data_IF_152391705373
#
_entry.id   IF_152391705373
#
_cell.length_a   1.000
_cell.length_b   1.000
_cell.length_c   1.000
_cell.angle_alpha   90.00
_cell.angle_beta   90.00
_cell.angle_gamma   90.00
#
_symmetry.space_group_name_H-M   'P 1'
#
loop_
_entity.id
_entity.type
_entity.pdbx_description
1 polymer ?
#
# COMPACT_ATOMS: atom_id res chain seq x y z
N UNK A 1 31.77 26.68 50.73
CA UNK A 1 32.10 25.26 50.46
C UNK A 1 30.62 25.15 50.02
N UNK A 2 30.09 25.00 48.75
CA UNK A 2 28.94 24.89 48.13
C UNK A 2 29.20 23.15 47.51
N UNK A 3 28.07 22.77 48.49
CA UNK A 3 28.06 20.98 47.89
C UNK A 3 27.62 20.92 46.91
N UNK A 4 28.14 20.28 46.12
CA UNK A 4 27.26 19.77 44.41
C UNK A 4 26.62 18.66 44.89
N UNK A 5 25.44 18.59 44.64
CA UNK A 5 24.46 17.91 44.31
C UNK A 5 24.78 16.94 43.45
N UNK A 6 25.84 16.17 43.00
CA UNK A 6 25.09 15.26 41.99
C UNK A 6 23.85 14.81 41.60
N UNK A 7 22.93 15.15 40.98
CA UNK A 7 21.94 14.39 40.19
C UNK A 7 22.75 13.45 39.60
N UNK A 8 22.93 12.22 39.69
CA UNK A 8 23.09 11.46 38.50
C UNK A 8 22.02 11.15 37.26
N UNK A 9 22.76 11.74 36.03
CA UNK A 9 21.98 11.54 35.07
C UNK A 9 21.99 10.23 34.67
N UNK A 10 21.11 9.40 34.75
CA UNK A 10 21.31 7.73 33.94
C UNK A 10 21.87 7.89 32.45
N UNK A 11 22.66 7.28 32.73
CA UNK A 11 23.81 7.64 30.96
C UNK A 11 22.76 7.05 29.94
N UNK A 12 22.27 8.12 29.14
CA UNK A 12 21.14 7.44 27.79
C UNK A 12 21.28 6.47 27.09
N UNK A 13 23.07 5.83 26.74
CA UNK A 13 22.81 4.20 26.72
C UNK A 13 21.97 3.70 27.24
N UNK A 14 22.25 3.67 28.54
CA UNK A 14 21.99 2.25 29.12
C UNK A 14 20.29 2.40 29.50
N UNK A 15 19.86 3.34 29.78
CA UNK A 15 18.26 3.97 29.34
C UNK A 15 17.92 3.01 28.15
N UNK A 16 18.32 3.32 27.28
CA UNK A 16 17.96 2.77 25.74
C UNK A 16 17.89 1.18 26.48
N UNK A 17 19.00 0.48 26.12
CA UNK A 17 19.33 -0.94 26.36
C UNK A 17 18.20 -1.22 27.04
N UNK A 18 17.96 -0.78 28.21
CA UNK A 18 16.80 -1.65 29.54
C UNK A 18 15.80 -1.35 29.11
N UNK A 19 15.45 -0.16 28.39
CA UNK A 19 13.83 0.49 27.73
C UNK A 19 13.51 -0.75 26.38
N UNK A 20 14.25 -1.07 25.29
CA UNK A 20 14.04 -1.90 24.53
C UNK A 20 14.17 -3.47 25.06
N UNK A 21 14.59 -3.77 26.04
CA UNK A 21 14.81 -4.74 27.16
C UNK A 21 13.39 -5.05 27.69
N UNK A 22 12.90 -3.84 28.58
CA UNK A 22 11.27 -4.10 29.14
C UNK A 22 10.38 -4.22 27.88
N UNK A 23 10.46 -3.51 26.65
CA UNK A 23 9.51 -3.79 25.69
C UNK A 23 9.37 -5.42 25.21
N UNK A 24 10.63 -5.80 24.75
CA UNK A 24 10.69 -7.11 24.67
C UNK A 24 9.55 -8.37 25.58
N UNK A 25 10.14 -8.13 26.93
CA UNK A 25 9.43 -9.05 27.97
C UNK A 25 8.19 -8.14 28.20
N UNK A 26 7.37 -7.69 27.91
CA UNK A 26 5.63 -7.03 27.93
C UNK A 26 4.81 -7.57 26.62
N UNK A 27 5.29 -8.26 26.17
CA UNK A 27 5.23 -8.75 24.40
C UNK A 27 3.81 -9.24 24.83
N UNK A 28 2.44 -9.63 24.66
CA UNK A 28 0.77 -10.14 24.97
C UNK A 28 0.43 -10.12 23.15
N UNK A 29 1.02 -11.44 22.63
CA UNK A 29 0.17 -11.14 21.49
C UNK A 29 -0.74 -12.46 20.93
N UNK A 30 -1.80 -12.12 20.51
CA UNK A 30 -2.83 -12.95 20.03
C UNK A 30 -2.98 -13.73 18.75
N UNK A 31 -3.72 -15.30 18.59
CA UNK A 31 -3.78 -16.03 17.70
C UNK A 31 -3.74 -15.55 16.46
N UNK A 32 -2.77 -16.26 15.29
CA UNK A 32 -3.07 -16.47 13.82
C UNK A 32 -2.81 -18.21 13.33
N UNK A 33 -3.77 -18.25 12.41
CA UNK A 33 -3.58 -19.51 11.18
C UNK A 33 -3.95 -19.27 10.36
N UNK A 34 -3.91 -20.17 8.96
CA UNK A 34 -2.72 -20.89 8.65
C UNK A 34 -2.34 -19.96 7.05
N UNK A 35 -1.14 -19.61 6.46
CA UNK A 35 -0.07 -19.57 4.90
C UNK A 35 0.21 -18.95 4.37
N UNK A 36 1.62 -18.16 5.26
CA UNK A 36 2.76 -18.25 4.30
C UNK A 36 3.99 -17.56 4.80
N UNK A 37 4.92 -17.39 4.30
CA UNK A 37 6.41 -16.93 5.02
C UNK A 37 6.15 -15.63 5.72
N UNK A 38 6.51 -15.24 6.96
CA UNK A 38 6.18 -14.43 7.78
C UNK A 38 7.02 -12.55 7.10
N UNK A 39 6.31 -12.11 5.96
CA UNK A 39 6.18 -10.81 5.94
C UNK A 39 5.69 -9.97 6.76
N UNK A 40 6.36 -8.83 7.84
CA UNK A 40 5.56 -8.03 8.71
C UNK A 40 6.80 -6.38 8.19
N UNK A 41 5.68 -6.02 8.60
CA UNK A 41 6.29 -4.31 8.11
C UNK A 41 6.70 -4.01 10.02
N UNK A 42 7.63 -3.09 9.89
CA UNK A 42 7.84 -2.24 11.18
C UNK A 42 6.40 -1.45 11.68
N UNK A 43 5.61 -1.98 11.56
CA UNK A 43 4.22 -1.22 12.16
C UNK A 43 4.11 0.06 13.30
N UNK A 44 5.34 0.64 13.35
CA UNK A 44 5.69 1.77 14.19
C UNK A 44 5.26 2.47 15.37
N UNK A 45 5.02 1.38 15.80
CA UNK A 45 5.29 1.45 17.62
C UNK A 45 5.82 0.79 18.59
N UNK A 46 6.29 -0.31 18.03
CA UNK A 46 7.22 -1.43 18.64
C UNK A 46 8.69 -2.16 17.95
N UNK A 47 9.53 -1.97 18.48
CA UNK A 47 10.85 -3.32 17.49
C UNK A 47 10.33 -4.64 17.37
N UNK A 48 10.95 -5.70 16.70
CA UNK A 48 10.81 -6.81 15.55
C UNK A 48 11.75 -7.46 16.74
N UNK A 49 11.56 -8.22 18.03
CA UNK A 49 12.28 -8.59 18.71
C UNK A 49 12.51 -10.15 18.15
N UNK A 50 13.87 -11.22 17.99
CA UNK A 50 14.25 -12.23 17.72
C UNK A 50 14.71 -12.86 18.37
N UNK A 51 14.45 -14.15 18.95
CA UNK A 51 15.08 -14.32 19.76
C UNK A 51 16.00 -16.25 19.59
N UNK A 52 17.08 -16.15 19.69
CA UNK A 52 17.73 -17.68 18.95
C UNK A 52 17.95 -18.65 19.20
N UNK A 53 17.09 -18.96 20.79
CA UNK A 53 16.86 -20.19 21.79
C UNK A 53 18.52 -20.44 22.13
N UNK A 54 18.27 -20.15 23.62
CA UNK A 54 18.86 -21.54 24.68
C UNK A 54 17.64 -21.90 24.88
N UNK A 55 17.26 -22.64 25.23
CA UNK A 55 16.76 -23.62 26.68
C UNK A 55 17.58 -23.68 27.76
N UNK A 56 16.91 -22.47 28.71
CA UNK A 56 17.53 -22.44 29.97
C UNK A 56 17.62 -23.73 31.12
N UNK A 57 18.81 -24.36 30.70
CA UNK A 57 18.76 -25.56 31.81
C UNK A 57 19.67 -24.95 32.82
N UNK A 58 20.22 -24.13 32.77
CA UNK A 58 20.43 -23.06 34.35
C UNK A 58 20.16 -21.96 33.89
N UNK A 59 19.66 -21.41 35.56
CA UNK A 59 19.16 -20.27 35.61
C UNK A 59 20.31 -18.87 35.69
N UNK A 60 21.11 -18.63 35.05
CA UNK A 60 21.96 -18.28 34.79
C UNK A 60 22.25 -17.22 33.34
N UNK A 61 21.69 -17.50 32.33
CA UNK A 61 22.23 -17.20 31.09
C UNK A 61 20.89 -16.34 30.36
N UNK A 62 20.80 -14.92 30.59
CA UNK A 62 19.77 -14.32 29.80
C UNK A 62 19.37 -14.56 27.74
N UNK A 63 18.44 -14.15 27.82
CA UNK A 63 18.13 -15.09 25.82
C UNK A 63 19.21 -13.96 25.31
N UNK A 64 19.83 -14.67 24.01
CA UNK A 64 20.54 -13.65 23.16
C UNK A 64 19.50 -13.69 22.16
N UNK A 65 19.12 -12.18 22.73
CA UNK A 65 17.57 -11.42 21.77
C UNK A 65 18.69 -10.68 20.82
N UNK A 66 17.92 -10.19 19.42
CA UNK A 66 18.12 -9.54 18.32
C UNK A 66 17.06 -8.70 18.26
N UNK A 67 17.19 -7.17 17.75
CA UNK A 67 15.91 -6.34 17.79
C UNK A 67 16.39 -6.46 16.09
N UNK A 68 14.94 -5.91 15.49
CA UNK A 68 14.81 -5.29 14.15
C UNK A 68 14.51 -4.03 14.49
N UNK A 69 15.07 -2.88 14.19
CA UNK A 69 14.05 -1.04 14.45
C UNK A 69 14.54 -0.29 13.48
N UNK A 70 13.48 0.56 13.22
CA UNK A 70 13.41 1.97 12.90
C UNK A 70 14.13 2.84 13.70
N UNK A 71 15.40 3.44 13.27
CA UNK A 71 16.04 4.30 14.19
C UNK A 71 15.22 5.64 14.64
N UNK A 72 14.18 5.96 13.31
CA UNK A 72 13.88 7.62 13.59
C UNK A 72 12.44 6.94 14.29
N UNK A 73 12.12 6.18 14.64
CA UNK A 73 10.73 5.80 15.54
C UNK A 73 11.25 4.86 17.04
N UNK A 74 12.00 4.79 17.19
CA UNK A 74 12.38 3.35 17.62
C UNK A 74 13.63 4.12 18.99
N UNK A 75 14.36 5.17 18.52
CA UNK A 75 14.98 5.56 18.84
C UNK A 75 15.08 7.78 19.42
N UNK A 76 15.38 7.96 20.61
CA UNK A 76 15.49 9.21 20.62
C UNK A 76 16.28 9.98 19.80
N UNK A 77 15.89 11.14 19.89
CA UNK A 77 16.97 12.23 18.71
C UNK A 77 18.42 12.43 19.65
N UNK A 78 18.09 12.39 21.33
CA UNK A 78 19.75 11.74 21.79
C UNK A 78 20.39 10.50 21.50
N UNK A 79 19.71 9.45 21.51
CA UNK A 79 20.22 8.52 21.06
C UNK A 79 20.66 8.04 19.92
N UNK A 80 19.91 9.12 18.71
CA UNK A 80 20.51 9.11 17.01
C UNK A 80 21.91 9.59 16.90
N UNK A 81 22.27 10.20 18.16
CA UNK A 81 23.70 10.95 17.86
C UNK A 81 25.06 9.95 17.78
N UNK A 82 25.77 10.19 16.17
CA UNK A 82 26.33 9.58 15.57
C UNK A 82 26.17 8.24 14.76
N UNK A 83 24.70 8.07 14.79
CA UNK A 83 24.21 7.41 13.63
C UNK A 83 24.44 7.61 12.54
N UNK A 84 24.17 6.99 11.17
CA UNK A 84 24.06 7.55 9.73
C UNK A 84 21.97 7.81 9.65
N UNK A 85 22.03 9.20 9.78
CA UNK A 85 21.10 9.99 9.33
C UNK A 85 19.84 8.91 7.94
N UNK A 86 21.07 8.44 6.90
CA UNK A 86 20.12 7.39 6.03
C UNK A 86 19.64 5.95 6.40
N UNK A 87 20.21 5.63 7.58
CA UNK A 87 19.86 4.41 8.01
C UNK A 87 18.20 3.89 8.20
N UNK A 88 17.31 3.27 7.51
CA UNK A 88 15.97 3.41 7.71
C UNK A 88 15.40 2.02 8.92
N UNK A 89 16.40 1.05 8.47
CA UNK A 89 16.12 -0.19 9.01
C UNK A 89 17.73 -0.52 10.15
N UNK A 90 17.67 -0.86 11.47
CA UNK A 90 19.02 -1.36 11.79
C UNK A 90 18.69 -2.40 12.94
N UNK A 91 19.33 -3.97 12.44
CA UNK A 91 19.59 -5.19 13.32
C UNK A 91 20.71 -4.35 14.54
N UNK A 92 20.16 -5.03 15.71
CA UNK A 92 20.61 -4.65 16.63
C UNK A 92 20.50 -5.53 17.86
N UNK A 93 21.78 -5.68 18.77
CA UNK A 93 21.85 -6.57 19.82
C UNK A 93 21.58 -5.64 21.02
N UNK A 94 20.23 -5.51 22.08
CA UNK A 94 19.80 -4.33 22.48
C UNK A 94 21.25 -4.58 23.67
N UNK A 95 21.39 -6.06 24.21
CA UNK A 95 22.14 -5.65 25.42
C UNK A 95 23.44 -5.12 25.19
N UNK A 96 23.85 -4.90 23.86
CA UNK A 96 25.17 -4.29 23.87
C UNK A 96 25.02 -3.01 22.72
N UNK A 97 24.30 -2.47 22.53
CA UNK A 97 23.79 -1.50 21.61
C UNK A 97 24.69 -0.15 22.47
N UNK A 98 25.68 0.63 21.21
CA UNK A 98 25.79 1.62 21.39
C UNK A 98 26.26 2.83 20.69
N UNK A 99 25.76 4.19 20.10
CA UNK A 99 25.34 4.37 19.13
C UNK A 99 26.85 5.29 18.66
N UNK A 100 27.49 5.03 19.79
CA UNK A 100 28.48 6.52 19.60
C UNK A 100 30.01 5.44 18.98
N UNK A 101 29.95 4.10 18.83
CA UNK A 101 31.07 3.11 18.85
C UNK A 101 30.86 2.64 17.41
N UNK A 102 30.20 2.67 16.48
CA UNK A 102 29.61 1.39 16.23
C UNK A 102 30.38 0.99 14.74
N UNK A 103 30.90 0.49 14.74
CA UNK A 103 31.74 -0.89 13.46
C UNK A 103 31.06 -1.83 13.46
N UNK A 104 29.80 -2.20 14.09
CA UNK A 104 29.29 -3.69 15.08
C UNK A 104 27.63 -3.86 14.29
N UNK A 105 27.70 -2.35 13.85
CA UNK A 105 25.89 -3.30 13.40
C UNK A 105 25.34 -2.87 11.81
N UNK A 106 24.57 -3.74 11.61
CA UNK A 106 24.48 -3.95 10.23
C UNK A 106 23.20 -2.91 9.58
N UNK A 107 23.27 -2.31 8.96
CA UNK A 107 21.77 -1.57 8.14
C UNK A 107 21.52 -2.24 7.32
N UNK A 108 20.26 -2.99 7.56
CA UNK A 108 19.58 -3.34 6.23
C UNK A 108 19.10 -2.12 5.04
N UNK A 109 19.53 -2.91 3.96
CA UNK A 109 18.80 -2.19 2.28
C UNK A 109 18.09 -2.89 2.08
N UNK A 110 17.38 -2.07 1.21
CA UNK A 110 16.40 -2.79 0.35
C UNK A 110 16.85 -3.81 -0.54
N UNK A 111 16.68 -4.67 -0.56
CA UNK A 111 17.00 -6.04 -1.15
C UNK A 111 18.24 -6.74 -0.52
N UNK A 112 18.59 -6.63 0.74
CA UNK A 112 19.80 -7.44 1.82
C UNK A 112 18.76 -8.30 1.48
N UNK A 113 19.60 -9.87 1.80
CA UNK A 113 19.32 -10.48 2.73
C UNK A 113 20.61 -11.09 3.64
N UNK A 114 20.19 -11.96 5.05
CA UNK A 114 21.00 -11.98 5.97
C UNK A 114 20.34 -13.24 6.38
N UNK A 115 21.77 -14.36 6.77
CA UNK A 115 21.55 -15.53 7.40
C UNK A 115 21.88 -15.44 8.45
N UNK A 116 21.43 -15.54 9.70
CA UNK A 116 21.80 -15.50 11.10
C UNK A 116 21.85 -16.92 11.40
N UNK A 117 23.28 -17.33 12.15
CA UNK A 117 23.68 -18.44 12.81
C UNK A 117 24.93 -18.45 13.63
N UNK A 118 24.88 -19.60 14.58
CA UNK A 118 26.44 -19.41 15.36
C UNK A 118 27.44 -19.91 15.21
N UNK A 119 28.68 -19.27 15.68
CA UNK A 119 30.23 -20.16 15.01
C UNK A 119 30.43 -20.55 16.12
N UNK A 120 31.14 -21.78 15.61
CA UNK A 120 31.84 -22.33 16.64
C UNK A 120 32.45 -21.37 17.51
N UNK A 121 32.20 -21.73 19.17
CA UNK A 121 32.67 -20.85 20.47
C UNK A 121 33.08 -19.80 20.23
N UNK A 122 32.23 -18.69 19.80
CA UNK A 122 32.20 -16.82 19.83
C UNK A 122 31.13 -16.73 19.74
N UNK A 123 30.59 -15.34 20.25
CA UNK A 123 29.38 -14.78 19.86
C UNK A 123 28.65 -14.71 18.70
N UNK A 124 27.58 -14.68 18.36
CA UNK A 124 27.02 -14.78 17.15
C UNK A 124 27.59 -13.41 16.16
N UNK A 125 27.46 -13.76 14.59
CA UNK A 125 28.26 -12.29 13.54
C UNK A 125 27.22 -12.67 12.69
N UNK A 126 26.80 -11.06 12.65
CA UNK A 126 26.07 -10.77 11.77
C UNK A 126 26.49 -10.60 10.08
N UNK A 127 26.46 -11.66 9.14
CA UNK A 127 26.74 -11.09 7.64
C UNK A 127 25.43 -11.60 6.91
N UNK A 128 26.48 -10.43 5.65
CA UNK A 128 25.41 -10.21 4.86
C UNK A 128 25.63 -11.34 3.55
N UNK A 129 24.71 -11.64 2.58
CA UNK A 129 24.92 -12.28 1.10
C UNK A 129 25.79 -12.13 0.32
N UNK A 130 26.88 -10.89 0.78
CA UNK A 130 27.90 -11.18 -0.01
C UNK A 130 29.36 -11.50 0.08
N UNK A 131 29.37 -11.84 1.23
CA UNK A 131 30.81 -12.17 1.89
C UNK A 131 30.73 -13.78 1.94
N UNK A 132 30.67 -14.49 1.52
CA UNK A 132 30.86 -15.76 1.14
C UNK A 132 32.51 -16.07 1.69
N UNK A 133 32.79 -16.83 2.42
CA UNK A 133 34.13 -17.45 2.86
C UNK A 133 34.24 -18.78 4.48
N UNK A 134 33.44 -18.39 4.92
CA UNK A 134 33.84 -18.99 6.00
C UNK A 134 31.90 -19.85 6.40
N UNK A 135 31.93 -21.31 7.18
CA UNK A 135 31.07 -22.05 7.35
C UNK A 135 30.41 -21.50 8.61
N UNK A 136 29.10 -21.32 8.31
CA UNK A 136 28.32 -20.60 10.20
C UNK A 136 27.40 -22.36 10.40
N UNK A 137 28.19 -22.29 11.66
CA UNK A 137 27.76 -23.76 12.27
C UNK A 137 26.18 -24.03 12.56
N UNK A 138 25.12 -23.90 11.47
CA UNK A 138 23.72 -24.38 11.58
C UNK A 138 23.07 -22.89 11.09
N UNK A 139 22.78 -22.72 10.26
CA UNK A 139 21.93 -21.61 9.85
C UNK A 139 20.25 -22.01 10.49
N UNK A 140 19.91 -20.61 11.56
CA UNK A 140 18.94 -20.61 11.87
C UNK A 140 17.90 -19.98 11.81
N UNK A 141 18.18 -18.61 11.14
CA UNK A 141 16.64 -17.61 10.13
C UNK A 141 17.40 -16.76 9.31
N UNK A 142 17.06 -16.84 8.01
CA UNK A 142 17.35 -15.99 6.69
C UNK A 142 16.71 -14.44 7.61
N UNK A 143 16.70 -13.49 6.91
CA UNK A 143 15.78 -12.00 7.74
C UNK A 143 16.26 -11.42 6.10
N UNK A 144 15.19 -10.99 4.97
CA UNK A 144 15.30 -10.03 4.33
C UNK A 144 14.64 -8.58 4.77
N UNK A 145 15.00 -7.99 3.72
CA UNK A 145 14.27 -6.24 3.64
C UNK A 145 14.24 -6.34 2.39
N UNK A 146 13.26 -6.67 1.85
CA UNK A 146 12.48 -6.44 0.36
C UNK A 146 12.57 -4.89 -0.48
N UNK A 147 12.50 -4.64 -1.12
CA UNK A 147 12.45 -3.49 -1.91
C UNK A 147 11.51 -2.86 -1.70
N UNK A 148 10.14 -3.59 -0.92
CA UNK A 148 8.80 -2.82 -0.30
C UNK A 148 9.23 -2.56 1.07
N UNK A 149 10.13 -2.82 1.62
CA UNK A 149 10.38 -2.35 3.22
C UNK A 149 9.91 -3.38 3.73
N UNK A 150 9.57 -4.70 3.48
CA UNK A 150 8.63 -5.33 4.36
C UNK A 150 10.34 -6.21 4.49
N UNK A 151 10.17 -6.81 6.00
CA UNK A 151 10.82 -7.61 6.61
C UNK A 151 10.53 -8.94 6.41
N UNK A 152 11.47 -9.72 5.65
CA UNK A 152 10.64 -11.48 5.99
C UNK A 152 11.45 -12.22 6.78
N UNK A 153 11.08 -13.46 7.06
CA UNK A 153 11.93 -13.79 8.28
C UNK A 153 11.97 -15.69 7.81
N UNK A 154 12.67 -16.29 7.45
CA UNK A 154 12.89 -17.75 7.25
C UNK A 154 13.56 -18.52 8.04
N UNK A 155 13.10 -19.65 8.77
CA UNK A 155 14.39 -20.32 9.58
C UNK A 155 14.62 -21.51 8.41
N UNK A 156 15.55 -21.83 8.60
CA UNK A 156 16.12 -22.58 7.78
C UNK A 156 16.64 -23.82 8.35
N UNK A 157 16.45 -24.16 9.53
CA UNK A 157 16.31 -25.59 9.75
C UNK A 157 16.88 -25.73 11.34
N UNK A 158 16.86 -24.59 12.35
CA UNK A 158 16.99 -24.46 13.69
C UNK A 158 16.52 -25.46 14.44
N UNK A 159 17.44 -26.38 15.03
CA UNK A 159 17.74 -27.32 16.05
C UNK A 159 16.47 -27.21 17.25
N UNK A 160 16.39 -26.20 17.69
CA UNK A 160 15.41 -25.89 18.90
C UNK A 160 14.25 -24.59 18.79
N UNK A 161 13.54 -24.54 17.18
CA UNK A 161 12.90 -23.53 16.81
C UNK A 161 13.56 -22.16 17.01
N UNK A 162 13.28 -21.32 15.90
CA UNK A 162 13.02 -20.01 16.18
C UNK A 162 11.79 -19.23 16.89
N UNK A 163 12.08 -18.13 17.59
CA UNK A 163 11.17 -17.51 18.54
C UNK A 163 11.29 -15.73 18.41
N UNK A 164 9.60 -15.66 17.98
CA UNK A 164 9.34 -13.87 17.55
C UNK A 164 8.82 -13.72 19.14
N UNK A 165 9.97 -12.82 19.57
CA UNK A 165 9.23 -12.56 21.15
C UNK A 165 9.22 -13.90 22.41
N UNK A 166 8.43 -14.18 22.62
CA UNK A 166 8.24 -15.66 23.26
C UNK A 166 7.57 -16.52 22.85
N UNK A 167 7.02 -16.10 21.48
CA UNK A 167 6.40 -17.48 20.86
C UNK A 167 7.19 -17.71 20.20
N UNK A 168 7.19 -19.01 19.82
CA UNK A 168 7.82 -20.24 18.44
C UNK A 168 6.79 -20.19 17.32
N UNK A 169 8.46 -19.36 16.58
CA UNK A 169 8.15 -19.30 14.99
C UNK A 169 7.72 -20.12 14.53
N UNK A 170 6.87 -20.63 13.86
CA UNK A 170 6.52 -22.03 12.96
C UNK A 170 6.77 -21.69 11.73
N UNK A 171 7.91 -21.90 10.58
CA UNK A 171 7.79 -22.16 9.88
C UNK A 171 6.41 -22.93 9.05
N UNK A 172 6.11 -22.27 8.17
CA UNK A 172 5.15 -23.64 7.14
C UNK A 172 6.19 -24.56 5.87
N UNK A 173 6.47 -25.43 6.05
CA UNK A 173 7.34 -26.43 5.51
C UNK A 173 6.91 -26.63 4.05
N UNK A 174 7.98 -26.23 3.66
CA UNK A 174 8.14 -26.18 1.85
C UNK A 174 7.63 -27.81 1.13
N UNK A 175 7.80 -28.50 2.01
CA UNK A 175 7.51 -30.05 1.22
C UNK A 175 6.90 -31.02 2.56
N UNK A 176 5.71 -31.51 2.03
CA UNK A 176 5.23 -32.42 2.79
C UNK A 176 4.37 -33.20 1.30
N UNK A 177 4.91 -34.62 1.31
CA UNK A 177 4.55 -35.31 -0.07
C UNK A 177 3.58 -35.13 -0.61
N UNK A 178 2.98 -35.02 -2.11
CA UNK A 178 2.26 -35.03 -2.69
C UNK A 178 1.12 -36.19 -2.65
N UNK A 179 0.09 -36.33 -2.03
CA UNK A 179 -1.04 -37.09 -2.45
C UNK A 179 -1.04 -36.74 -4.17
N UNK A 180 -1.23 -37.51 -5.03
CA UNK A 180 -1.58 -37.35 -6.26
C UNK A 180 -3.28 -36.90 -6.03
N UNK A 181 -3.85 -35.57 -5.95
CA UNK A 181 -4.70 -35.04 -6.18
C UNK A 181 -5.10 -34.88 -7.56
N UNK A 182 -5.72 -35.40 -8.10
CA UNK A 182 -6.38 -35.59 -9.49
C UNK A 182 -7.82 -34.78 -8.93
N UNK A 183 -7.94 -33.55 -9.73
CA UNK A 183 -8.96 -32.78 -9.74
C UNK A 183 -9.35 -31.78 -8.11
N UNK A 184 -9.72 -30.69 -8.44
CA UNK A 184 -9.75 -30.34 -7.29
C UNK A 184 -9.63 -29.47 -6.23
N UNK A 185 -9.19 -28.27 -5.88
CA UNK A 185 -9.93 -27.02 -6.36
C UNK A 185 -9.22 -25.96 -7.16
N UNK A 186 -9.29 -25.99 -8.78
CA UNK A 186 -9.57 -24.27 -8.80
C UNK A 186 -10.60 -23.72 -8.52
N UNK A 187 -10.87 -23.20 -7.44
CA UNK A 187 -11.99 -22.06 -7.44
C UNK A 187 -11.44 -21.14 -8.35
N UNK A 188 -12.20 -21.03 -9.59
CA UNK A 188 -12.45 -19.94 -10.40
C UNK A 188 -13.04 -19.01 -9.37
N UNK A 189 -11.97 -18.11 -9.21
CA UNK A 189 -12.69 -16.80 -8.45
C UNK A 189 -13.42 -15.78 -9.52
N UNK A 190 -14.77 -15.60 -8.94
CA UNK A 190 -16.36 -15.35 -9.81
C UNK A 190 -15.93 -13.87 -9.72
N UNK A 191 -15.22 -13.48 -10.32
CA UNK A 191 -15.38 -11.91 -10.73
C UNK A 191 -16.96 -11.34 -11.31
N UNK A 192 -17.50 -10.53 -10.72
CA UNK A 192 -18.55 -9.80 -10.72
C UNK A 192 -18.53 -8.52 -11.10
N UNK A 193 -18.55 -7.01 -12.11
CA UNK A 193 -18.87 -6.17 -12.08
C UNK A 193 -20.20 -5.31 -11.78
N UNK A 194 -20.58 -4.55 -11.27
CA UNK A 194 -21.29 -3.54 -11.73
C UNK A 194 -20.71 -1.77 -11.49
N UNK A 195 -21.77 -1.13 -12.41
CA UNK A 195 -21.36 0.34 -12.91
C UNK A 195 -22.55 0.57 -12.61
N UNK A 196 -22.52 2.35 -12.28
CA UNK A 196 -23.63 3.25 -12.17
C UNK A 196 -23.34 4.45 -12.49
N UNK A 197 -23.63 5.02 -13.25
CA UNK A 197 -23.12 6.42 -13.65
C UNK A 197 -24.93 7.40 -14.13
N UNK A 198 -24.35 8.75 -13.68
CA UNK A 198 -25.85 9.09 -13.97
C UNK A 198 -25.20 10.90 -14.12
N UNK A 199 -25.69 11.34 -14.93
CA UNK A 199 -25.56 13.00 -15.37
C UNK A 199 -25.64 14.07 -13.58
N UNK A 200 -24.89 15.08 -14.09
CA UNK A 200 -25.17 16.30 -13.31
C UNK A 200 -26.38 17.00 -13.04
N UNK A 201 -26.90 17.41 -12.36
CA UNK A 201 -28.06 17.81 -12.04
C UNK A 201 -28.29 19.24 -12.75
N UNK A 202 -26.70 19.37 -12.94
CA UNK A 202 -26.63 21.05 -13.84
C UNK A 202 -26.56 20.69 -15.02
N UNK A 203 -26.57 19.55 -15.68
CA UNK A 203 -27.00 19.09 -17.10
C UNK A 203 -27.19 18.07 -16.85
N UNK A 204 -28.61 17.89 -17.07
CA UNK A 204 -28.95 16.47 -16.59
C UNK A 204 -28.66 15.41 -18.02
N UNK A 205 -29.15 15.90 -19.41
CA UNK A 205 -29.23 15.82 -20.69
C UNK A 205 -28.03 15.35 -21.44
N UNK A 206 -26.51 15.41 -20.25
CA UNK A 206 -25.24 15.28 -21.04
C UNK A 206 -24.73 14.99 -19.54
N UNK A 207 -24.12 13.60 -19.49
CA UNK A 207 -22.93 12.98 -19.05
C UNK A 207 -21.67 13.34 -19.60
N UNK A 208 -20.47 13.63 -19.42
CA UNK A 208 -18.99 13.64 -19.43
C UNK A 208 -18.11 12.55 -19.86
N UNK A 209 -18.52 12.05 -18.03
CA UNK A 209 -18.85 10.35 -17.15
C UNK A 209 -18.33 9.28 -18.53
N UNK A 210 -17.53 8.61 -18.72
CA UNK A 210 -17.91 6.97 -19.28
C UNK A 210 -16.71 6.04 -18.24
N UNK A 211 -17.60 4.58 -18.27
CA UNK A 211 -16.78 3.94 -18.20
C UNK A 211 -17.48 2.49 -19.10
N UNK A 212 -16.02 1.66 -18.64
CA UNK A 212 -15.72 0.74 -19.38
C UNK A 212 -16.08 -0.75 -18.69
N UNK A 213 -16.68 -1.78 -18.67
CA UNK A 213 -16.48 -3.30 -17.77
C UNK A 213 -16.30 -4.60 -18.96
N UNK A 214 -15.64 -5.11 -18.66
CA UNK A 214 -15.56 -6.81 -18.95
C UNK A 214 -15.36 -7.58 -18.14
N UNK A 215 -16.05 -8.56 -17.79
CA UNK A 215 -15.65 -9.85 -16.81
C UNK A 215 -14.91 -10.79 -17.05
N UNK A 216 -15.45 -10.86 -18.86
CA UNK A 216 -14.81 -12.08 -19.28
C UNK A 216 -13.10 -11.85 -19.70
N UNK A 217 -12.70 -10.33 -19.76
CA UNK A 217 -11.54 -9.56 -20.23
C UNK A 217 -10.60 -9.60 -18.84
N UNK A 218 -11.46 -8.93 -17.87
CA UNK A 218 -11.41 -8.70 -16.43
C UNK A 218 -11.06 -7.28 -16.55
N UNK A 219 -11.25 -6.49 -17.55
CA UNK A 219 -10.65 -5.79 -17.85
C UNK A 219 -12.04 -3.82 -17.50
N UNK A 220 -11.37 -3.21 -16.35
CA UNK A 220 -12.64 -1.94 -15.92
C UNK A 220 -11.81 -0.55 -16.21
N UNK A 221 -12.55 0.27 -16.51
CA UNK A 221 -12.04 1.71 -15.99
C UNK A 221 -13.43 2.60 -16.38
N UNK A 222 -13.06 3.66 -15.12
CA UNK A 222 -13.87 5.03 -15.30
C UNK A 222 -12.86 6.15 -15.78
N UNK A 223 -13.84 6.96 -16.88
CA UNK A 223 -13.27 8.13 -17.75
C UNK A 223 -14.26 9.87 -17.26
N UNK A 224 -13.77 10.66 -16.56
CA UNK A 224 -14.31 11.47 -15.95
C UNK A 224 -13.47 12.53 -17.67
N UNK A 225 -14.83 13.22 -18.07
CA UNK A 225 -14.63 13.73 -19.49
C UNK A 225 -14.42 15.57 -18.45
N UNK A 226 -13.27 16.60 -18.78
CA UNK A 226 -13.17 17.50 -18.44
C UNK A 226 -13.25 18.75 -19.85
N UNK A 227 -13.80 19.94 -20.01
CA UNK A 227 -14.03 20.88 -20.84
C UNK A 227 -14.27 22.15 -20.87
N UNK A 228 -13.33 22.97 -21.07
CA UNK A 228 -13.58 24.93 -20.89
C UNK A 228 -14.62 25.16 -22.13
N UNK A 229 -15.91 24.53 -22.36
CA UNK A 229 -16.39 24.66 -23.64
C UNK A 229 -17.10 23.85 -24.75
N UNK A 230 -17.51 22.37 -23.86
CA UNK A 230 -17.98 20.99 -24.43
C UNK A 230 -17.18 20.06 -24.81
N UNK A 231 -17.37 19.07 -24.98
CA UNK A 231 -16.82 17.86 -25.27
C UNK A 231 -15.94 16.88 -24.51
N UNK A 232 -15.74 17.44 -22.94
CA UNK A 232 -15.79 16.21 -22.20
C UNK A 232 -16.04 14.63 -22.14
N UNK A 233 -17.23 14.78 -22.61
CA UNK A 233 -17.94 13.91 -23.05
C UNK A 233 -17.55 12.91 -23.96
N UNK A 234 -17.25 13.73 -25.11
CA UNK A 234 -16.35 13.04 -26.09
C UNK A 234 -15.04 12.37 -25.76
N UNK A 235 -14.33 13.22 -25.15
CA UNK A 235 -13.12 12.70 -24.66
C UNK A 235 -12.99 11.60 -24.00
N UNK A 236 -13.73 11.56 -22.80
CA UNK A 236 -14.20 10.02 -21.88
C UNK A 236 -14.86 9.08 -22.71
N UNK A 237 -15.45 9.48 -23.77
CA UNK A 237 -15.81 8.26 -24.61
C UNK A 237 -14.52 7.58 -25.64
N UNK A 238 -14.19 8.33 -25.92
CA UNK A 238 -12.83 8.21 -27.44
C UNK A 238 -12.17 7.24 -25.91
N UNK A 239 -11.47 7.48 -24.97
CA UNK A 239 -10.83 6.88 -23.64
C UNK A 239 -11.62 5.87 -23.72
N UNK A 240 -13.04 5.50 -23.68
CA UNK A 240 -13.21 4.59 -23.22
C UNK A 240 -13.39 3.17 -23.95
N UNK A 241 -13.62 3.61 -25.28
CA UNK A 241 -13.82 3.10 -26.69
C UNK A 241 -11.99 2.40 -26.75
N UNK A 242 -10.86 3.13 -26.36
CA UNK A 242 -9.40 2.59 -26.74
C UNK A 242 -9.51 1.63 -25.52
N UNK A 243 -9.50 1.58 -24.67
CA UNK A 243 -9.76 0.62 -23.13
C UNK A 243 -10.58 -0.37 -24.13
N UNK A 244 -12.09 -0.50 -24.78
CA UNK A 244 -12.67 -1.68 -24.83
C UNK A 244 -11.62 -2.13 -25.76
N UNK A 245 -10.54 -1.69 -27.19
CA UNK A 245 -10.72 -2.15 -28.42
C UNK A 245 -9.57 -2.88 -27.79
N UNK A 246 -8.72 -2.91 -26.97
CA UNK A 246 -7.03 -3.30 -26.46
C UNK A 246 -8.05 -4.13 -25.68
N UNK A 247 -8.99 -4.02 -24.63
CA UNK A 247 -9.16 -5.59 -23.68
C UNK A 247 -8.90 -6.31 -24.30
N UNK A 248 -9.29 -7.05 -25.08
CA UNK A 248 -9.21 -8.42 -25.68
C UNK A 248 -7.61 -8.73 -25.71
N UNK A 249 -6.85 -7.90 -26.30
CA UNK A 249 -5.21 -8.32 -26.65
C UNK A 249 -4.46 -8.72 -25.15
N UNK A 250 -5.15 -8.19 -24.18
CA UNK A 250 -4.61 -7.85 -22.66
C UNK A 250 -4.08 -9.31 -22.54
N UNK A 251 -3.06 -9.92 -22.19
CA UNK A 251 -2.81 -11.33 -21.68
C UNK A 251 -2.63 -11.65 -20.46
N UNK A 252 -3.73 -12.77 -20.22
CA UNK A 252 -4.21 -13.19 -18.99
C UNK A 252 -3.04 -13.70 -17.83
N UNK A 253 -2.21 -13.79 -18.36
CA UNK A 253 -0.79 -14.10 -17.98
C UNK A 253 0.45 -13.24 -18.30
N UNK A 254 0.44 -11.87 -17.15
CA UNK A 254 1.89 -11.27 -17.69
C UNK A 254 2.08 -11.06 -16.40
N UNK A 255 3.82 -10.62 -16.12
CA UNK A 255 4.32 -10.10 -14.94
C UNK A 255 3.46 -8.70 -14.89
N UNK A 256 3.23 -8.14 -13.28
CA UNK A 256 2.86 -7.13 -13.30
C UNK A 256 3.47 -5.97 -13.69
N UNK A 257 5.00 -5.85 -14.27
CA UNK A 257 5.54 -4.80 -14.73
C UNK A 257 5.12 -4.87 -15.91
N UNK A 258 4.81 -6.16 -17.41
CA UNK A 258 4.78 -6.46 -18.33
C UNK A 258 3.20 -5.56 -18.16
N UNK A 259 1.72 -6.40 -17.55
CA UNK A 259 1.03 -5.94 -17.38
C UNK A 259 1.28 -4.31 -17.52
N UNK A 260 1.79 -3.82 -16.79
CA UNK A 260 1.87 -2.01 -16.16
C UNK A 260 2.25 -1.78 -17.35
N UNK A 261 3.40 -1.72 -18.48
CA UNK A 261 3.49 -1.69 -20.04
C UNK A 261 2.39 -1.63 -20.14
N UNK A 262 1.72 -2.67 -21.10
CA UNK A 262 0.15 -2.59 -21.47
C UNK A 262 -0.25 -1.26 -21.26
N UNK A 263 -1.13 -1.76 -20.05
CA UNK A 263 -2.13 -0.38 -19.80
C UNK A 263 -1.77 0.97 -19.23
N UNK A 264 -0.30 0.87 -19.80
CA UNK A 264 0.09 2.77 -20.21
C UNK A 264 0.22 2.65 -21.18
N UNK A 265 0.28 1.97 -22.50
CA UNK A 265 0.46 2.01 -23.63
C UNK A 265 -0.72 2.45 -24.27
N UNK A 266 -1.97 1.57 -23.60
CA UNK A 266 -3.50 1.99 -23.54
C UNK A 266 -3.91 3.51 -23.52
N UNK A 267 -3.33 3.79 -22.09
CA UNK A 267 -3.54 5.46 -21.83
C UNK A 267 -2.62 5.97 -22.79
N UNK A 268 -1.42 5.67 -23.21
CA UNK A 268 -0.63 6.72 -23.95
C UNK A 268 -1.58 6.79 -25.63
N UNK A 269 -2.35 5.55 -26.13
CA UNK A 269 -2.62 5.57 -27.35
C UNK A 269 -4.34 6.48 -27.27
N UNK A 270 -4.82 6.61 -25.98
CA UNK A 270 -6.31 7.37 -24.98
C UNK A 270 -5.54 8.61 -25.79
N UNK A 271 -4.82 9.06 -24.90
CA UNK A 271 -4.16 10.75 -24.95
C UNK A 271 -3.84 10.91 -26.45
N UNK A 272 -3.21 9.89 -27.09
CA UNK A 272 -3.53 10.84 -28.68
C UNK A 272 -4.07 10.71 -29.48
N UNK A 273 -5.71 9.51 -29.24
CA UNK A 273 -6.78 10.18 -30.22
C UNK A 273 -7.34 11.13 -29.38
N UNK A 274 -7.35 11.31 -28.02
CA UNK A 274 -8.09 12.64 -27.93
C UNK A 274 -7.12 13.72 -28.65
N UNK A 275 -5.90 14.08 -28.81
CA UNK A 275 -5.32 15.00 -28.67
C UNK A 275 -5.44 15.06 -30.15
N UNK A 276 -5.82 14.20 -31.12
CA UNK A 276 -6.02 14.35 -32.54
C UNK A 276 -7.60 15.11 -32.91
N UNK A 277 -8.56 14.17 -31.71
CA UNK A 277 -9.89 15.11 -31.77
C UNK A 277 -10.59 16.05 -31.09
N UNK A 278 -9.33 16.63 -30.50
CA UNK A 278 -10.30 17.94 -29.64
C UNK A 278 -9.68 19.23 -30.16
N UNK A 279 -11.13 20.13 -29.93
CA UNK A 279 -11.45 21.01 -31.01
C UNK A 279 -10.70 22.61 -29.84
N UNK A 280 -10.69 22.17 -28.66
CA UNK A 280 -10.23 22.75 -27.44
C UNK A 280 -8.85 22.01 -26.72
N UNK A 281 -7.57 23.51 -26.23
CA UNK A 281 -6.79 22.76 -25.18
C UNK A 281 -7.14 21.79 -24.44
N UNK A 282 -8.72 22.39 -23.99
CA UNK A 282 -9.70 22.39 -22.48
C UNK A 282 -9.97 20.59 -22.84
N UNK A 283 -10.26 20.35 -23.72
CA UNK A 283 -11.02 18.95 -23.67
C UNK A 283 -9.87 18.02 -23.36
N UNK A 284 -10.32 17.08 -22.45
CA UNK A 284 -9.71 15.97 -22.17
C UNK A 284 -10.33 15.05 -21.16
N UNK A 285 -10.27 14.18 -20.90
CA UNK A 285 -10.17 12.82 -19.80
C UNK A 285 -9.56 12.43 -18.73
N UNK A 286 -9.96 12.93 -17.70
CA UNK A 286 -9.01 11.58 -16.29
C UNK A 286 -9.20 10.30 -16.82
N UNK A 287 -8.68 9.38 -16.32
CA UNK A 287 -8.85 7.64 -16.78
C UNK A 287 -8.65 7.51 -15.45
N UNK A 288 -8.92 5.97 -14.75
CA UNK A 288 -8.31 5.00 -14.15
C UNK A 288 -8.86 4.04 -14.57
N UNK A 289 -7.95 3.06 -15.25
CA UNK A 289 -8.09 2.03 -16.01
C UNK A 289 -7.54 0.32 -14.94
N UNK A 290 -7.94 -0.28 -14.51
CA UNK A 290 -7.89 -2.07 -14.01
C UNK A 290 -7.90 -3.28 -14.92
N UNK A 291 -7.28 -4.18 -14.73
CA UNK A 291 -6.64 -5.53 -14.76
C UNK A 291 -6.56 -5.92 -14.25
N UNK A 292 -7.68 -7.12 -13.95
CA UNK A 292 -7.19 -8.09 -13.08
C UNK A 292 -6.38 -9.33 -13.85
N UNK A 293 -5.43 -9.68 -12.79
CA UNK A 293 -4.92 -10.84 -13.84
C UNK A 293 -3.99 -11.73 -12.89
N UNK A 294 -3.29 -12.83 -13.42
CA UNK A 294 -2.72 -13.83 -12.45
C UNK A 294 -0.73 -13.89 -12.66
N UNK A 295 -0.55 -13.89 -11.75
CA UNK A 295 0.97 -14.38 -11.37
C UNK A 295 1.47 -15.08 -12.48
N UNK A 296 2.80 -14.99 -12.96
CA UNK A 296 3.23 -15.58 -14.18
C UNK A 296 3.67 -17.50 -13.35
N UNK A 297 3.22 -17.28 -12.14
CA UNK A 297 3.68 -18.31 -11.30
C UNK A 297 2.41 -19.32 -10.59
N UNK A 298 1.22 -18.60 -11.51
CA UNK A 298 -0.32 -19.12 -11.06
C UNK A 298 -0.43 -18.58 -9.75
N UNK A 299 0.00 -18.45 -8.94
CA UNK A 299 -0.68 -18.27 -7.39
C UNK A 299 -1.07 -17.70 -6.97
N UNK A 300 -0.98 -16.16 -7.19
CA UNK A 300 -1.66 -15.18 -6.64
C UNK A 300 -2.09 -14.62 -8.16
N UNK A 301 -3.64 -13.51 -7.42
CA UNK A 301 -4.30 -12.54 -8.20
C UNK A 301 -3.73 -11.21 -8.26
N UNK A 302 -3.56 -10.28 -9.02
CA UNK A 302 -3.10 -9.06 -8.87
C UNK A 302 -3.83 -8.46 -10.02
N UNK A 303 -4.19 -6.76 -9.27
CA UNK A 303 -4.91 -5.68 -9.96
C UNK A 303 -3.73 -4.97 -10.28
N UNK A 304 -3.81 -4.96 -11.54
CA UNK A 304 -2.89 -3.71 -12.33
C UNK A 304 -3.58 -2.72 -13.01
N UNK A 305 -3.36 -1.31 -12.44
CA UNK A 305 -3.61 -0.06 -11.85
C UNK A 305 -3.24 0.37 -13.10
N UNK A 306 -3.99 1.66 -14.04
CA UNK A 306 -3.13 2.66 -14.84
C UNK A 306 -4.15 3.91 -14.25
N UNK A 307 -3.14 5.27 -14.02
CA UNK A 307 -4.01 6.03 -13.54
C UNK A 307 -3.62 7.44 -14.51
N UNK A 308 -4.62 8.89 -14.74
CA UNK A 308 -4.12 9.90 -15.22
C UNK A 308 -5.11 10.60 -14.53
N UNK A 309 -5.03 12.26 -13.85
CA UNK A 309 -5.92 12.70 -13.08
C UNK A 309 -6.26 12.06 -11.86
N UNK A 310 -7.56 12.49 -11.32
CA UNK A 310 -8.30 12.74 -9.86
C UNK A 310 -9.17 11.59 -9.67
N UNK A 311 -9.92 10.89 -10.93
CA UNK A 311 -10.40 9.45 -10.83
C UNK A 311 -9.60 8.83 -10.22
N UNK A 312 -10.57 7.86 -8.95
CA UNK A 312 -10.02 7.22 -7.58
C UNK A 312 -10.35 5.49 -8.30
N UNK A 313 -9.09 4.21 -8.30
CA UNK A 313 -8.83 2.92 -7.64
C UNK A 313 -8.82 3.35 -6.12
N UNK A 314 -9.97 2.09 -5.17
CA UNK A 314 -9.71 1.56 -3.99
C UNK A 314 -9.77 -0.09 -4.14
N UNK A 315 -9.17 -0.10 -3.02
CA UNK A 315 -9.84 -2.03 -2.14
C UNK A 315 -10.25 -1.71 -0.91
N UNK A 316 -11.06 -2.61 -0.95
CA UNK A 316 -11.77 -2.76 0.25
C UNK A 316 -11.98 -4.07 0.49
N UNK A 317 -10.77 -4.41 2.13
CA UNK A 317 -10.86 -5.41 2.21
C UNK A 317 -11.24 -5.48 4.24
N UNK A 318 -11.46 -7.04 4.67
CA UNK A 318 -11.74 -6.92 5.98
C UNK A 318 -12.37 -5.41 6.39
N UNK A 319 -13.64 -4.60 6.14
CA UNK A 319 -14.06 -3.47 6.69
C UNK A 319 -13.07 -2.29 6.53
N UNK A 320 -11.59 -2.18 6.01
CA UNK A 320 -11.01 -1.23 5.39
C UNK A 320 -10.88 -0.93 3.89
N UNK A 321 -11.06 0.42 3.63
CA UNK A 321 -11.01 1.15 2.13
C UNK A 321 -9.92 1.64 2.11
N UNK A 322 -8.94 1.31 1.10
CA UNK A 322 -7.57 2.14 1.22
C UNK A 322 -8.04 2.38 -0.58
N UNK A 323 -7.20 4.13 -0.86
CA UNK A 323 -6.84 4.37 -2.00
C UNK A 323 -6.19 3.46 -2.77
N UNK A 324 -5.76 3.38 -3.69
CA UNK A 324 -4.57 2.55 -4.82
C UNK A 324 -4.16 3.29 -5.26
N UNK A 325 -4.76 4.66 -6.14
CA UNK A 325 -4.40 5.01 -6.87
C UNK A 325 -4.07 6.75 -5.76
N UNK A 326 -3.31 7.58 -6.54
CA UNK A 326 -2.80 9.10 -6.40
C UNK A 326 -3.42 10.24 -7.25
N UNK A 327 -3.80 11.15 -6.72
CA UNK A 327 -4.74 11.98 -7.67
C UNK A 327 -3.38 12.72 -8.32
N UNK A 328 -3.93 13.42 -9.45
CA UNK A 328 -3.11 14.24 -9.72
C UNK A 328 -4.01 15.58 -9.84
N UNK A 329 -3.17 15.82 -8.92
CA UNK A 329 -4.60 17.52 -8.18
C UNK A 329 -3.38 18.79 -8.04
N UNK A 330 -4.06 20.08 -7.94
CA UNK A 330 -3.14 21.17 -8.15
C UNK A 330 -1.98 20.75 -6.73
N UNK A 331 -2.30 19.94 -5.98
CA UNK A 331 -1.48 19.58 -4.64
C UNK A 331 -0.01 18.70 -5.29
N UNK A 332 -0.57 17.57 -5.85
CA UNK A 332 0.05 16.54 -7.10
C UNK A 332 1.33 17.56 -7.56
N UNK A 333 0.89 19.02 -8.17
CA UNK A 333 1.89 19.68 -9.32
C UNK A 333 3.01 20.09 -8.76
N UNK A 334 3.23 20.42 -7.10
CA UNK A 334 4.45 20.56 -6.31
C UNK A 334 4.47 20.07 -5.11
N UNK A 335 4.19 18.85 -5.23
CA UNK A 335 4.68 17.74 -4.00
C UNK A 335 5.05 16.52 -4.56
N UNK A 336 5.79 15.46 -4.07
CA UNK A 336 6.26 14.17 -4.26
C UNK A 336 4.94 13.58 -4.30
N UNK A 337 5.07 12.24 -4.48
CA UNK A 337 4.08 11.34 -4.69
C UNK A 337 3.57 10.39 -2.81
N UNK A 338 4.46 10.70 -2.48
CA UNK A 338 4.16 10.07 -1.00
C UNK A 338 3.79 10.99 -0.33
N UNK A 339 3.57 12.38 -0.16
CA UNK A 339 3.32 13.54 0.77
C UNK A 339 1.78 14.06 -0.34
N UNK A 340 1.62 13.01 -1.21
CA UNK A 340 0.20 14.11 -2.03
C UNK A 340 -0.21 12.67 -1.79
N UNK A 341 -0.08 11.34 -1.53
CA UNK A 341 -1.13 10.61 -1.18
C UNK A 341 -1.52 10.88 0.54
N UNK A 342 -0.74 11.38 1.26
CA UNK A 342 -0.77 11.35 2.86
C UNK A 342 -1.89 12.56 2.58
N UNK A 343 -2.10 13.68 1.75
CA UNK A 343 -2.61 15.04 1.48
C UNK A 343 -3.94 14.30 1.27
N UNK A 344 -3.93 13.56 0.41
CA UNK A 344 -5.40 12.69 -0.35
C UNK A 344 -5.98 12.18 0.71
N UNK A 345 -5.66 11.48 1.62
CA UNK A 345 -5.76 10.70 2.33
C UNK A 345 -6.73 11.57 3.47
N UNK A 346 -6.00 12.66 4.03
CA UNK A 346 -6.80 13.46 4.82
C UNK A 346 -8.02 14.16 4.20
N UNK A 347 -8.00 14.92 3.15
CA UNK A 347 -9.03 15.45 2.50
C UNK A 347 -9.91 14.70 2.26
N UNK A 348 -10.12 13.21 1.77
CA UNK A 348 -10.89 12.15 1.54
C UNK A 348 -11.60 11.72 3.48
N UNK A 349 -10.76 11.67 3.97
CA UNK A 349 -11.44 11.23 5.36
C UNK A 349 -12.33 12.38 5.93
N UNK A 350 -11.77 14.06 5.70
CA UNK A 350 -12.48 15.19 6.18
C UNK A 350 -14.23 15.30 5.85
N UNK A 351 -14.59 15.11 6.96
CA UNK A 351 -16.50 15.27 6.70
C UNK A 351 -16.20 17.07 6.44
N UNK A 352 -15.85 17.85 7.40
CA UNK A 352 -16.39 19.46 7.19
C UNK A 352 -14.93 19.80 7.05
N UNK A 353 -15.34 21.21 6.47
CA UNK A 353 -14.41 21.85 6.65
C UNK A 353 -13.35 22.81 7.69
N UNK A 354 -14.43 22.87 8.57
CA UNK A 354 -13.96 23.37 9.97
C UNK A 354 -13.31 22.27 11.06
N UNK A 355 -13.30 21.15 10.65
CA UNK A 355 -12.50 20.11 10.75
C UNK A 355 -10.57 20.23 10.67
N UNK A 356 -10.59 21.12 9.43
CA UNK A 356 -9.15 21.05 9.24
C UNK A 356 -8.56 22.76 9.93
N UNK A 357 -7.57 22.43 10.82
CA UNK A 357 -7.00 23.58 11.60
C UNK A 357 -6.17 24.52 10.19
N UNK A 358 -5.32 23.91 9.57
CA UNK A 358 -4.41 24.81 8.52
C UNK A 358 -5.27 25.21 7.43
N UNK A 359 -4.78 26.31 6.77
CA UNK A 359 -5.04 27.15 5.84
C UNK A 359 -5.24 26.86 4.59
N UNK A 360 -3.95 25.63 4.27
CA UNK A 360 -4.00 25.31 3.04
C UNK A 360 -4.25 24.36 2.78
N UNK A 361 -4.62 23.47 3.82
CA UNK A 361 -5.56 21.86 3.79
C UNK A 361 -7.05 22.87 3.62
N UNK A 362 -7.27 23.69 3.81
CA UNK A 362 -8.65 24.27 3.69
C UNK A 362 -9.36 25.05 2.50
N UNK A 363 -7.80 25.52 2.00
CA UNK A 363 -8.02 25.67 0.75
C UNK A 363 -7.81 24.42 -0.46
N UNK A 364 -7.03 23.52 -0.40
CA UNK A 364 -7.12 22.36 -1.03
C UNK A 364 -8.39 21.61 -0.88
N UNK A 365 -8.83 21.27 0.17
CA UNK A 365 -10.80 21.13 0.04
C UNK A 365 -10.77 22.39 -0.65
N UNK A 366 -11.53 23.35 -0.64
CA UNK A 366 -12.14 23.73 -1.48
C UNK A 366 -11.97 23.99 -3.11
N UNK A 367 -10.60 23.90 -3.24
CA UNK A 367 -10.58 23.67 -4.72
C UNK A 367 -9.78 21.95 -5.30
N UNK A 368 -10.56 21.22 -4.38
CA UNK A 368 -9.97 19.93 -4.66
C UNK A 368 -10.03 19.13 -5.89
N UNK A 369 -11.18 19.97 -6.84
CA UNK A 369 -11.68 19.92 -7.94
C UNK A 369 -10.57 20.34 -9.13
N UNK A 370 -9.80 20.63 -8.81
CA UNK A 370 -8.29 21.25 -9.66
C UNK A 370 -7.66 20.24 -9.79
N UNK A 371 -7.69 19.74 -11.03
CA UNK A 371 -6.71 18.73 -11.89
C UNK A 371 -5.39 19.26 -12.36
N UNK A 372 -4.26 18.07 -12.30
CA UNK A 372 -2.97 19.05 -12.88
C UNK A 372 -2.36 18.12 -14.21
N UNK A 373 -3.41 17.04 -14.33
CA UNK A 373 -3.18 16.05 -15.37
C UNK A 373 -4.64 15.69 -16.10
N UNK A 374 -4.61 15.09 -17.35
CA UNK A 374 -5.92 14.97 -17.99
C UNK A 374 -4.81 14.03 -19.24
N UNK A 375 -5.37 12.86 -19.61
CA UNK A 375 -5.74 12.66 -21.11
C UNK A 375 -5.97 13.88 -21.69
N UNK A 376 -5.71 14.12 -23.03
CA UNK A 376 -5.64 14.93 -24.21
C UNK A 376 -4.80 16.17 -23.82
N UNK A 377 -3.71 16.13 -23.19
CA UNK A 377 -2.50 16.74 -22.91
C UNK A 377 -1.01 16.07 -23.50
N UNK A 378 -0.22 17.50 -23.88
CA UNK A 378 1.13 16.47 -23.97
C UNK A 378 2.05 16.53 -22.44
N UNK A 379 2.63 15.59 -22.69
CA UNK A 379 3.82 14.46 -21.92
C UNK A 379 2.50 14.69 -20.55
N UNK A 380 1.02 13.94 -20.74
CA UNK A 380 0.71 13.46 -19.62
C UNK A 380 1.78 12.46 -18.63
N UNK A 381 1.39 12.72 -17.18
CA UNK A 381 1.48 12.03 -16.31
C UNK A 381 0.76 10.77 -15.88
N UNK A 382 1.20 9.32 -16.26
CA UNK A 382 0.54 8.32 -15.52
C UNK A 382 0.97 7.63 -14.96
N UNK A 383 0.15 7.10 -13.82
CA UNK A 383 0.71 6.35 -12.65
C UNK A 383 1.00 4.59 -12.98
N UNK A 384 0.99 3.80 -12.31
CA UNK A 384 0.99 2.34 -12.60
C UNK A 384 1.12 1.65 -11.02
N UNK A 385 0.39 1.61 -10.61
CA UNK A 385 0.01 1.02 -9.20
C UNK A 385 -0.15 -0.84 -9.39
N UNK A 386 -0.20 -1.36 -8.33
CA UNK A 386 -0.54 -2.85 -8.21
C UNK A 386 -0.96 -3.20 -6.47
N UNK A 387 -1.85 -3.91 -6.70
CA UNK A 387 -2.57 -4.25 -5.33
C UNK A 387 -2.53 -6.13 -5.53
N UNK A 388 -1.94 -6.78 -5.04
CA UNK A 388 -2.20 -8.24 -4.83
C UNK A 388 -4.16 -8.60 -4.19
N UNK A 389 -4.77 -9.13 -4.67
CA UNK A 389 -5.94 -9.27 -4.46
C UNK A 389 -6.64 -11.28 -4.53
N UNK A 390 -7.54 -10.98 -2.59
CA UNK A 390 -7.80 -11.90 -2.33
C UNK A 390 -9.04 -12.17 -2.68
N UNK A 391 -9.51 -13.68 -2.50
CA UNK A 391 -11.29 -13.94 -2.27
C UNK A 391 -11.69 -13.21 -1.55
N UNK A 392 -13.00 -12.12 -1.61
CA UNK A 392 -13.83 -11.50 -0.70
C UNK A 392 -13.56 -9.84 -0.82
N UNK A 393 -12.33 -9.74 -1.49
CA UNK A 393 -12.40 -8.15 -2.26
C UNK A 393 -13.43 -7.48 -3.11
N UNK A 394 -13.02 -6.16 -2.58
CA UNK A 394 -14.15 -5.16 -3.79
C UNK A 394 -13.15 -4.53 -3.98
N UNK A 395 -12.79 -3.97 -5.72
CA UNK A 395 -12.23 -2.90 -5.89
C UNK A 395 -13.17 -1.91 -6.61
N UNK A 396 -13.15 -0.81 -6.27
CA UNK A 396 -13.80 0.38 -6.32
C UNK A 396 -13.05 1.06 -7.33
N UNK A 397 -13.77 1.89 -8.61
CA UNK A 397 -13.56 3.22 -9.20
C UNK A 397 -14.21 3.75 -9.41
N UNK A 398 -13.81 4.98 -9.05
CA UNK A 398 -14.96 6.58 -9.08
C UNK A 398 -14.76 7.53 -9.89
N UNK A 399 -15.22 8.11 -10.46
CA UNK A 399 -14.88 9.86 -10.60
C UNK A 399 -14.96 10.79 -9.38
N UNK A 400 -14.72 11.81 -9.57
CA UNK A 400 -14.65 12.67 -8.68
C UNK A 400 -15.71 12.86 -8.24
N UNK A 401 -17.36 13.22 -9.11
CA UNK A 401 -18.40 13.20 -8.30
C UNK A 401 -19.04 12.46 -7.18
N UNK A 402 -18.60 11.49 -7.09
CA UNK A 402 -18.67 10.14 -5.84
C UNK A 402 -18.00 10.69 -4.75
N UNK A 403 -15.92 10.85 -5.04
CA UNK A 403 -15.75 10.87 -3.80
C UNK A 403 -15.27 12.21 -3.39
N UNK A 404 -15.55 12.85 -4.21
CA UNK A 404 -15.82 14.55 -3.43
C UNK A 404 -16.85 14.61 -2.88
N UNK A 405 -17.99 14.16 -2.48
CA UNK A 405 -19.03 14.08 -2.08
C UNK A 405 -18.98 13.49 -0.85
N UNK A 406 -18.43 12.16 -1.21
CA UNK A 406 -18.56 10.98 -0.09
C UNK A 406 -17.22 11.14 1.08
N UNK A 407 -17.37 11.02 2.10
CA UNK A 407 -16.05 11.23 2.53
C UNK A 407 -15.79 9.55 2.70
N UNK A 408 -14.16 9.22 2.97
CA UNK A 408 -13.38 7.85 2.78
C UNK A 408 -14.60 6.84 3.74
N UNK A 409 -14.75 7.16 4.95
CA UNK A 409 -15.70 6.57 6.35
C UNK A 409 -17.37 6.48 5.22
N UNK A 410 -17.55 6.83 4.50
CA UNK A 410 -18.82 7.04 3.89
C UNK A 410 -19.38 6.03 2.78
N UNK A 411 -17.70 5.96 2.22
CA UNK A 411 -18.00 5.21 0.84
C UNK A 411 -17.65 3.48 1.53
N UNK A 412 -16.47 3.25 2.79
CA UNK A 412 -16.51 2.06 3.95
C UNK A 412 -17.83 1.82 4.45
N UNK A 413 -18.55 2.62 5.05
CA UNK A 413 -20.15 2.30 5.21
C UNK A 413 -21.26 1.97 4.29
N UNK A 414 -21.05 2.19 3.61
CA UNK A 414 -21.68 1.92 1.92
C UNK A 414 -21.56 0.61 1.74
N UNK A 415 -20.71 0.43 1.23
CA UNK A 415 -19.58 -0.84 0.71
C UNK A 415 -19.70 -2.02 1.92
N UNK A 416 -19.23 -1.71 2.76
CA UNK A 416 -20.27 -2.79 4.23
C UNK A 416 -21.67 -2.89 4.30
N UNK A 417 -22.69 -2.02 4.10
CA UNK A 417 -24.09 -2.20 3.92
C UNK A 417 -24.92 -2.36 2.97
N UNK A 418 -23.71 -2.57 2.14
CA UNK A 418 -24.61 -2.48 0.29
C UNK A 418 -24.65 -3.94 0.06
N UNK A 419 -26.10 -4.66 -0.18
CA UNK A 419 -26.54 -5.71 -1.08
C UNK A 419 -25.37 -6.07 -2.34
N UNK A 420 -25.07 -7.14 -1.99
CA UNK A 420 -24.17 -7.65 -3.43
C UNK A 420 -25.28 -7.10 -4.92
N UNK A 421 -23.98 -6.77 -5.58
CA UNK A 421 -24.39 -6.12 -6.99
C UNK A 421 -25.19 -4.57 -6.78
N UNK A 422 -25.69 -3.96 -5.87
CA UNK A 422 -25.91 -2.22 -5.55
C UNK A 422 -24.81 -1.41 -5.20
N UNK A 423 -24.04 -1.79 -4.83
CA UNK A 423 -22.75 -0.80 -4.11
C UNK A 423 -22.27 0.38 -4.97
N UNK A 424 -22.34 0.08 -6.42
CA UNK A 424 -22.42 1.50 -7.27
C UNK A 424 -23.54 1.66 -7.54
N UNK A 425 -24.48 1.60 -7.48
CA UNK A 425 -25.71 2.53 -7.48
C UNK A 425 -26.15 2.75 -5.95
N UNK A 426 -25.80 2.46 -4.51
CA UNK A 426 -26.21 2.84 -3.58
C UNK A 426 -24.95 4.18 -3.65
N UNK A 427 -23.15 3.89 -3.99
CA UNK A 427 -22.65 5.10 -3.86
C UNK A 427 -23.15 6.27 -4.57
N UNK A 428 -23.64 6.39 -5.70
CA UNK A 428 -23.69 7.30 -6.49
C UNK A 428 -25.01 7.89 -6.05
N UNK A 429 -25.77 7.37 -5.16
CA UNK A 429 -27.41 7.95 -4.84
C UNK A 429 -26.77 8.47 -3.79
N UNK A 430 -25.98 7.94 -2.81
CA UNK A 430 -25.06 8.97 -1.90
C UNK A 430 -24.46 9.85 -1.87
N UNK A 431 -23.94 9.85 -3.53
CA UNK A 431 -23.41 11.01 -3.48
C UNK A 431 -23.94 11.92 -4.22
N UNK A 432 -24.92 11.73 -4.73
CA UNK A 432 -26.43 12.98 -5.36
C UNK A 432 -27.21 13.40 -4.71
N UNK A 433 -27.52 12.51 -3.59
CA UNK A 433 -27.91 13.43 -2.19
C UNK A 433 -27.28 14.35 -1.60
N UNK A 434 -26.22 14.23 -1.50
CA UNK A 434 -25.09 14.92 -0.62
C UNK A 434 -24.84 16.28 -1.75
N UNK A 435 -24.93 15.79 -3.44
CA UNK A 435 -24.71 17.47 -3.76
C UNK A 435 -25.73 18.20 -3.86
N UNK A 436 -26.68 17.87 -3.48
CA UNK A 436 -28.05 18.33 -3.64
C UNK A 436 -27.67 19.35 -1.91
N UNK A 437 -27.51 18.68 -1.07
CA UNK A 437 -27.58 19.50 0.35
C UNK A 437 -26.37 20.43 0.90
N UNK A 438 -26.69 21.30 1.58
CA UNK A 438 -25.88 22.05 1.77
C UNK A 438 -24.65 21.69 2.81
N UNK A 439 -23.71 20.72 2.37
CA UNK A 439 -22.77 20.28 2.66
C UNK A 439 -21.39 20.69 2.45
N UNK A 440 -20.18 20.95 3.13
CA UNK A 440 -19.03 21.76 3.06
C UNK A 440 -18.44 20.55 1.83
N UNK A 441 -19.23 19.00 1.48
CA UNK A 441 -18.28 18.19 0.47
C UNK A 441 -19.75 18.27 -0.91
N UNK A 442 -20.64 19.11 -0.70
CA UNK A 442 -21.63 18.92 -2.05
C UNK A 442 -20.76 19.60 -3.35
N UNK A 443 -20.91 18.75 -4.23
CA UNK A 443 -20.05 18.91 -5.53
C UNK A 443 -20.98 18.59 -6.46
N UNK A 444 -22.01 19.60 -7.10
CA UNK A 444 -22.85 19.34 -8.56
C UNK A 444 -21.92 18.72 -9.59
N UNK A 445 -21.88 18.01 -10.28
CA UNK A 445 -21.10 17.08 -11.09
C UNK A 445 -21.80 15.55 -11.71
N UNK A 446 -21.15 15.19 -12.53
CA UNK A 446 -21.07 13.85 -13.07
C UNK A 446 -20.90 12.59 -12.28
N UNK A 447 -21.49 12.00 -11.81
CA UNK A 447 -21.20 10.70 -11.02
C UNK A 447 -21.02 9.17 -11.66
N UNK A 448 -19.93 8.60 -11.21
CA UNK A 448 -20.06 7.34 -11.61
C UNK A 448 -18.67 6.58 -10.80
N UNK A 449 -19.48 5.21 -10.32
CA UNK A 449 -18.92 4.45 -9.62
C UNK A 449 -18.92 2.96 -10.23
N UNK A 450 -17.72 2.09 -10.68
CA UNK A 450 -17.87 0.37 -11.10
C UNK A 450 -16.97 0.00 -9.72
N UNK A 451 -17.56 -1.26 -9.36
CA UNK A 451 -17.28 -1.91 -8.10
C UNK A 451 -17.05 -3.18 -8.63
N UNK A 452 -16.53 -3.82 -8.44
CA UNK A 452 -15.89 -5.47 -8.64
C UNK A 452 -15.78 -6.24 -7.68
N UNK A 453 -16.65 -6.62 -7.45
CA UNK A 453 -16.32 -8.38 -6.39
C UNK A 453 -15.69 -9.32 -7.11
N UNK A 454 -14.99 -9.85 -5.40
CA UNK A 454 -14.09 -10.75 -5.96
C UNK A 454 -14.66 -12.09 -5.31
#
# INVERSE_FOLDING_TARGET
MTSFNEREGADPIQATQQRLLNDASSAEWRRMAPGFVEQTQLDGRLPLFINLGRRVLSSVAEPEMLAIINPAIHLSTTERIGLNPDVSTLLIQPSSFNPLTERGYKALRPGDTFVLGRRYNTAPYLKRFSDFGTPVSRHHLEIGLGEDGLISLQDLGSTNGSYIGEKPYTPLSPFAETPSISQEFQTTLEISSHAHSIASERHPLRNEDAFFRDDETQVYGVFDGVSEGGGGDRASAIAASILEAESASLPSSASPREMGVYMKAILQKANAAILEQRHTPSMGSTAVILKVHTSRDGKSRIATIASSGDSRAYIFRDGRLGAITTDHDAYRASHDKEDSKIHQEKLAATESIKALVDERDQMDFNFRNLISSKLGMQNVPMDIEYAVIEPGDILVLSTDGVHDNLSTEEIRRILLGARKGKAAEDLVSFAKRRSLDAHDRAKPDDMTALVVEL
#
